data_IF_018399129483
#
_entry.id   IF_018399129483
#
_cell.length_a   1.000
_cell.length_b   1.000
_cell.length_c   1.000
_cell.angle_alpha   90.00
_cell.angle_beta   90.00
_cell.angle_gamma   90.00
#
_symmetry.space_group_name_H-M   'P 1'
#
loop_
_entity.id
_entity.type
_entity.pdbx_description
1 polymer ?
#
# COMPACT_ATOMS: atom_id res chain seq x y z
N UNK A 1 -24.70 7.78 4.75
CA UNK A 1 -23.50 7.99 3.53
C UNK A 1 -22.42 7.25 4.86
N UNK A 2 -21.57 6.15 4.62
CA UNK A 2 -20.15 5.73 5.64
C UNK A 2 -19.28 6.89 5.60
N UNK A 3 -18.64 7.30 6.70
CA UNK A 3 -17.25 7.74 6.74
C UNK A 3 -16.29 6.84 6.08
N UNK A 4 -15.57 7.81 5.06
CA UNK A 4 -14.20 7.13 4.21
C UNK A 4 -13.34 7.23 5.36
N UNK A 5 -13.03 6.16 6.02
CA UNK A 5 -12.01 6.51 6.61
C UNK A 5 -10.47 5.45 5.23
N UNK A 6 -9.36 6.37 6.09
CA UNK A 6 -8.24 6.28 5.28
C UNK A 6 -6.64 6.39 6.09
N UNK A 7 -5.98 5.78 5.71
CA UNK A 7 -4.71 5.36 6.49
C UNK A 7 -3.64 5.69 5.83
N UNK A 8 -2.57 6.11 5.92
CA UNK A 8 -1.39 6.31 4.97
C UNK A 8 -0.54 5.85 6.10
N UNK A 9 0.50 5.06 5.05
CA UNK A 9 1.67 4.17 5.63
C UNK A 9 2.97 4.92 4.88
N UNK A 10 3.79 5.54 5.60
CA UNK A 10 4.92 5.99 4.53
C UNK A 10 6.04 4.60 4.66
N UNK A 11 6.67 4.16 3.29
CA UNK A 11 7.67 3.38 3.52
C UNK A 11 8.78 3.97 3.16
N UNK A 12 9.49 3.82 3.83
CA UNK A 12 11.09 4.14 3.62
C UNK A 12 12.19 2.88 3.12
N UNK A 13 12.93 3.01 2.27
CA UNK A 13 13.84 2.11 2.18
C UNK A 13 15.12 2.76 1.84
N UNK A 14 16.53 1.96 2.03
CA UNK A 14 17.61 2.36 2.78
C UNK A 14 18.11 0.97 1.59
N UNK A 15 19.72 1.33 0.66
CA UNK A 15 20.19 -0.03 0.05
C UNK A 15 22.03 0.86 0.00
N UNK A 16 22.74 -0.49 0.42
CA UNK A 16 24.09 -0.09 0.62
C UNK A 16 24.57 0.31 -0.77
N UNK A 17 23.82 -0.07 -1.86
CA UNK A 17 24.30 0.31 -3.19
C UNK A 17 22.81 0.76 -4.20
N UNK A 18 23.36 1.21 -5.29
CA UNK A 18 22.36 1.76 -6.33
C UNK A 18 21.51 0.27 -7.23
N UNK A 19 20.21 0.51 -6.56
CA UNK A 19 19.62 -0.72 -7.15
C UNK A 19 18.06 -0.16 -7.38
N UNK A 20 17.22 -0.88 -8.69
CA UNK A 20 16.24 -0.44 -9.02
C UNK A 20 15.55 -1.53 -8.14
N UNK A 21 14.05 -0.94 -8.28
CA UNK A 21 13.04 -1.95 -7.71
C UNK A 21 11.53 -1.55 -8.04
N UNK A 22 10.93 -2.25 -7.76
CA UNK A 22 9.91 -2.42 -7.90
C UNK A 22 8.50 -2.70 -6.89
N UNK A 23 7.64 -2.11 -6.46
CA UNK A 23 7.41 -2.14 -5.11
C UNK A 23 5.91 -2.21 -5.66
N UNK A 24 5.24 -3.27 -5.07
CA UNK A 24 3.48 -3.17 -5.46
C UNK A 24 2.90 -4.40 -4.33
N UNK A 25 1.30 -4.41 -3.88
CA UNK A 25 0.81 -5.53 -3.27
C UNK A 25 0.50 -6.72 -3.90
N UNK A 26 0.44 -7.88 -3.64
CA UNK A 26 -0.21 -9.05 -3.53
C UNK A 26 -1.19 -9.54 -4.19
N UNK A 27 -2.44 -8.28 -3.92
CA UNK A 27 -3.65 -8.37 -4.37
C UNK A 27 -4.16 -7.04 -4.45
N UNK A 28 -4.50 -5.95 -5.67
CA UNK A 28 -5.11 -4.87 -5.74
C UNK A 28 -6.55 -4.34 -4.57
N UNK A 29 -7.09 -5.02 -3.86
CA UNK A 29 -7.98 -5.40 -3.04
C UNK A 29 -8.04 -6.48 -1.62
N UNK A 30 -8.25 -5.96 -0.53
CA UNK A 30 -8.49 -6.82 0.57
C UNK A 30 -9.59 -6.89 0.93
N UNK A 31 -10.33 -7.88 0.44
CA UNK A 31 -11.31 -8.15 0.72
C UNK A 31 -11.74 -8.43 2.82
N UNK A 32 -12.69 -7.97 3.24
CA UNK A 32 -13.63 -7.82 4.15
C UNK A 32 -14.60 -8.14 4.47
N UNK A 33 -15.23 -9.00 5.69
CA UNK A 33 -16.36 -9.74 5.31
C UNK A 33 -17.80 -8.70 4.32
N UNK A 34 -18.18 -7.59 4.82
CA UNK A 34 -18.82 -6.25 4.49
C UNK A 34 -18.08 -5.19 4.10
N UNK A 35 -16.63 -5.33 3.60
CA UNK A 35 -16.20 -4.06 3.34
C UNK A 35 -15.19 -4.43 2.63
N UNK A 36 -14.42 -3.19 1.74
CA UNK A 36 -12.89 -3.57 1.03
C UNK A 36 -12.16 -2.61 1.52
N UNK A 37 -11.22 -3.23 1.32
CA UNK A 37 -10.10 -2.45 1.35
C UNK A 37 -8.76 -2.05 0.33
N UNK A 38 -9.05 -0.76 -0.35
CA UNK A 38 -8.46 -0.63 -1.49
C UNK A 38 -6.85 0.32 -1.05
N UNK A 39 -5.64 0.47 -1.70
CA UNK A 39 -4.61 1.02 -1.68
C UNK A 39 -4.36 2.01 -3.18
N UNK A 40 -3.75 2.59 -2.79
CA UNK A 40 -3.03 3.65 -4.14
C UNK A 40 -1.74 3.71 -3.38
N UNK A 41 -0.64 3.53 -4.58
CA UNK A 41 0.70 4.47 -4.15
C UNK A 41 0.96 5.82 -4.61
N UNK A 42 1.87 6.72 -5.02
CA UNK A 42 1.88 7.75 -5.42
C UNK A 42 0.81 8.07 -6.35
N UNK A 43 -0.22 9.12 -6.20
CA UNK A 43 -0.48 9.24 -8.53
C UNK A 43 -1.69 8.50 -8.36
N UNK A 44 -2.07 7.80 -6.94
CA UNK A 44 -3.20 6.58 -7.77
C UNK A 44 -2.77 5.32 -8.19
N UNK A 45 -1.39 5.47 -7.87
CA UNK A 45 -0.42 4.02 -9.25
C UNK A 45 -0.70 2.56 -8.29
N UNK A 46 -0.66 1.50 -8.89
CA UNK A 46 -0.97 0.43 -7.96
C UNK A 46 0.54 -0.15 -7.35
N UNK A 47 1.30 -0.01 -8.19
CA UNK A 47 3.04 -0.01 -7.67
C UNK A 47 3.99 1.17 -7.53
N UNK A 48 4.69 1.53 -7.18
CA UNK A 48 6.06 1.99 -7.00
C UNK A 48 6.81 1.68 -7.50
N UNK A 49 7.75 2.32 -8.54
CA UNK A 49 8.91 2.28 -9.09
C UNK A 49 9.51 2.81 -9.13
N UNK A 50 11.21 2.88 -9.20
CA UNK A 50 12.82 3.92 -9.02
C UNK A 50 13.64 3.15 -8.39
N UNK A 51 14.56 4.26 -8.43
CA UNK A 51 15.81 3.91 -8.42
C UNK A 51 16.37 4.36 -6.67
N UNK A 52 16.73 3.30 -6.04
CA UNK A 52 17.32 3.74 -4.56
C UNK A 52 18.90 4.30 -4.68
N UNK A 53 19.30 5.34 -3.96
CA UNK A 53 20.58 5.02 -4.56
C UNK A 53 20.98 5.00 -2.87
N UNK A 54 22.00 4.64 -2.69
CA UNK A 54 22.63 4.15 -1.28
C UNK A 54 22.98 5.43 -0.74
N UNK A 55 22.75 6.35 -0.92
CA UNK A 55 22.99 7.72 0.12
C UNK A 55 21.74 8.19 0.25
N UNK A 56 20.88 7.95 -1.08
CA UNK A 56 19.67 9.10 -0.48
C UNK A 56 18.21 7.77 -0.14
N UNK A 57 17.61 7.72 1.07
CA UNK A 57 16.62 7.10 1.22
C UNK A 57 15.60 7.15 0.22
N UNK A 58 14.93 6.17 -0.39
CA UNK A 58 13.80 6.59 -0.88
C UNK A 58 12.50 6.24 -0.03
N UNK A 59 11.51 6.94 -0.47
CA UNK A 59 10.39 7.03 0.85
C UNK A 59 9.57 7.10 0.01
N UNK A 60 7.85 6.25 -0.26
CA UNK A 60 6.88 6.43 -0.81
C UNK A 60 5.49 6.04 0.23
N UNK A 61 4.60 6.80 0.31
CA UNK A 61 3.46 6.85 0.63
C UNK A 61 2.36 5.47 -0.12
N UNK A 62 1.69 4.88 1.01
CA UNK A 62 0.95 3.89 0.37
C UNK A 62 -0.52 4.62 1.39
N UNK A 63 -1.81 4.80 0.86
CA UNK A 63 -2.60 4.87 1.07
C UNK A 63 -3.67 3.99 0.74
N UNK A 64 -4.31 3.65 1.85
CA UNK A 64 -5.38 2.58 2.04
C UNK A 64 -6.78 3.19 2.60
N UNK A 65 -7.53 2.83 1.65
CA UNK A 65 -8.82 3.13 2.06
C UNK A 65 -9.99 2.31 2.35
N UNK A 66 -10.67 2.91 3.13
CA UNK A 66 -11.72 1.69 3.71
C UNK A 66 -13.26 1.83 2.92
N UNK A 67 -13.32 0.91 2.16
CA UNK A 67 -15.09 1.33 1.30
C UNK A 67 -15.87 0.26 1.84
N UNK A 68 -16.53 0.99 2.84
CA UNK A 68 -17.64 0.31 3.54
C UNK A 68 -18.40 -0.17 2.48
N UNK A 69 -19.31 -1.60 2.35
CA UNK A 69 -20.07 -2.01 1.63
C UNK A 69 -21.45 -2.64 2.32
N UNK A 70 -21.29 -2.79 3.64
CA UNK A 70 -22.04 -3.25 4.69
C UNK A 70 -22.81 -2.80 5.68
N UNK A 71 -23.58 -3.37 6.36
CA UNK A 71 -24.15 -3.10 7.90
C UNK A 71 -23.39 -3.99 8.84
N UNK A 72 -22.30 -4.52 8.90
CA UNK A 72 -21.70 -5.86 10.07
C UNK A 72 -21.25 -4.96 10.99
N UNK A 73 -21.75 -5.09 11.95
CA UNK A 73 -21.26 -4.37 13.07
C UNK A 73 -19.94 -5.21 13.63
N UNK A 74 -18.72 -4.38 13.72
CA UNK A 74 -17.74 -5.06 14.26
C UNK A 74 -16.34 -4.29 14.19
N UNK A 75 -15.36 -5.03 14.45
CA UNK A 75 -13.99 -4.79 14.15
C UNK A 75 -13.78 -5.95 12.80
N UNK A 76 -13.37 -4.93 11.77
CA UNK A 76 -12.77 -5.62 10.29
C UNK A 76 -11.32 -6.03 10.09
N UNK A 77 -10.69 -7.24 9.91
CA UNK A 77 -9.22 -7.42 9.99
C UNK A 77 -9.29 -7.73 8.99
N UNK A 78 -8.17 -7.68 7.98
CA UNK A 78 -7.61 -8.59 6.71
C UNK A 78 -5.95 -8.04 6.42
N UNK A 79 -5.29 -8.74 5.65
CA UNK A 79 -4.24 -8.51 5.24
C UNK A 79 -3.47 -8.68 4.02
N UNK A 80 -2.71 -8.34 3.78
CA UNK A 80 -1.82 -8.01 2.43
C UNK A 80 -0.15 -8.35 2.19
N UNK A 81 0.38 -8.58 1.23
CA UNK A 81 1.63 -8.89 1.10
C UNK A 81 2.35 -8.08 0.16
N UNK A 82 3.15 -7.05 1.29
CA UNK A 82 4.00 -6.46 0.08
C UNK A 82 5.14 -6.76 -0.74
N UNK A 83 5.26 -6.94 -2.04
CA UNK A 83 6.45 -7.80 -2.55
C UNK A 83 7.20 -6.15 -3.05
N UNK A 84 8.34 -7.15 -2.91
CA UNK A 84 9.74 -6.02 -3.32
C UNK A 84 10.46 -6.98 -4.06
N UNK A 85 10.45 -6.58 -5.87
CA UNK A 85 10.99 -6.71 -6.90
C UNK A 85 12.67 -6.09 -7.06
N UNK A 86 13.88 -6.84 -6.68
CA UNK A 86 14.88 -6.07 -7.25
C UNK A 86 15.00 -6.15 -8.91
N UNK A 87 15.36 -5.50 -9.59
CA UNK A 87 15.65 -4.99 -10.85
C UNK A 87 17.15 -5.03 -11.26
#
# INVERSE_FOLDING_TARGET
MGERKSINANIKITCSKYAYMKVSLSKNIIDLNDAKVKYAFPNGSNSFQGGINGSTPASFDVTFTLDNTGTAVGYKSGSAVMLFQWE
#
